data_IF_479614805482
#
_entry.id   IF_479614805482
#
_cell.length_a   1.000
_cell.length_b   1.000
_cell.length_c   1.000
_cell.angle_alpha   90.00
_cell.angle_beta   90.00
_cell.angle_gamma   90.00
#
_symmetry.space_group_name_H-M   'P 1'
#
loop_
_entity.id
_entity.type
_entity.pdbx_description
1 polymer ?
#
# COMPACT_ATOMS: atom_id res chain seq x y z
N UNK A 1 40.36 -48.92 24.26
CA UNK A 1 39.33 -48.72 23.08
C UNK A 1 39.58 -47.30 23.06
N UNK A 2 40.28 -46.65 22.56
CA UNK A 2 40.27 -44.83 22.48
C UNK A 2 39.01 -44.41 21.92
N UNK A 3 38.11 -43.26 22.86
CA UNK A 3 36.86 -42.89 22.69
C UNK A 3 37.11 -42.14 21.16
N UNK A 4 36.09 -41.52 20.67
CA UNK A 4 35.91 -40.53 19.77
C UNK A 4 36.36 -38.92 19.97
N UNK A 5 36.08 -38.69 21.55
CA UNK A 5 36.85 -37.89 21.85
C UNK A 5 38.14 -37.42 22.26
N UNK A 6 39.05 -38.53 22.03
CA UNK A 6 40.45 -38.43 22.21
C UNK A 6 41.28 -37.96 20.95
N UNK A 7 40.58 -37.96 19.52
CA UNK A 7 40.50 -37.23 18.52
C UNK A 7 40.17 -36.21 18.09
N UNK A 8 39.41 -35.84 18.81
CA UNK A 8 38.54 -34.37 18.50
C UNK A 8 38.68 -33.18 19.56
N UNK A 9 39.87 -32.07 19.39
CA UNK A 9 39.56 -31.29 20.33
C UNK A 9 38.59 -30.44 20.26
N UNK A 10 37.45 -30.26 21.25
CA UNK A 10 36.15 -29.43 21.07
C UNK A 10 36.64 -27.94 22.00
N UNK A 11 37.53 -28.00 22.32
CA UNK A 11 37.91 -26.75 23.00
C UNK A 11 38.59 -25.82 22.07
N UNK A 12 38.90 -26.15 20.69
CA UNK A 12 39.47 -25.35 19.83
C UNK A 12 38.36 -24.43 19.62
N UNK A 13 38.93 -22.74 19.73
CA UNK A 13 37.86 -21.72 19.21
C UNK A 13 37.45 -21.52 17.39
N UNK A 14 38.51 -22.38 16.85
CA UNK A 14 38.25 -22.56 15.54
C UNK A 14 37.77 -23.53 15.11
N UNK A 15 37.16 -24.42 15.62
CA UNK A 15 36.01 -25.41 15.21
C UNK A 15 35.12 -24.88 15.10
N UNK A 16 34.74 -24.28 16.30
CA UNK A 16 33.32 -23.41 16.40
C UNK A 16 33.00 -22.41 15.66
N UNK A 17 34.22 -21.57 15.23
CA UNK A 17 33.59 -20.30 14.05
C UNK A 17 33.61 -20.78 12.93
N UNK A 18 33.92 -21.98 12.16
CA UNK A 18 33.80 -22.56 10.78
C UNK A 18 32.45 -22.80 11.03
N UNK A 19 31.87 -23.56 12.03
CA UNK A 19 30.49 -23.88 11.97
C UNK A 19 29.18 -23.64 12.19
N UNK A 20 29.35 -22.00 12.74
CA UNK A 20 28.95 -20.86 13.10
C UNK A 20 28.51 -19.89 11.95
N UNK A 21 29.72 -19.76 11.27
CA UNK A 21 29.39 -18.90 9.83
C UNK A 21 28.65 -20.13 9.02
N UNK A 22 29.02 -21.37 8.93
CA UNK A 22 28.13 -22.53 7.69
C UNK A 22 26.75 -22.03 8.16
N UNK A 23 26.64 -22.03 9.61
CA UNK A 23 24.76 -22.01 10.00
C UNK A 23 24.51 -20.51 10.08
N UNK A 24 25.33 -19.68 9.74
CA UNK A 24 24.71 -17.90 9.32
C UNK A 24 24.66 -18.23 8.00
N UNK A 25 25.30 -18.30 7.22
CA UNK A 25 25.03 -18.25 6.34
C UNK A 25 23.78 -18.80 5.51
N UNK A 26 23.87 -20.42 6.08
CA UNK A 26 22.74 -21.16 5.59
C UNK A 26 21.71 -20.49 5.85
N UNK A 27 21.32 -19.92 7.32
CA UNK A 27 20.05 -19.40 7.96
C UNK A 27 19.87 -17.97 6.69
N UNK A 28 20.91 -17.07 6.38
CA UNK A 28 20.50 -15.84 5.53
C UNK A 28 19.74 -16.25 4.25
N UNK A 29 20.51 -17.55 3.69
CA UNK A 29 20.18 -17.94 2.35
C UNK A 29 18.63 -18.98 2.76
N UNK A 30 18.58 -19.35 3.90
CA UNK A 30 17.09 -19.92 3.98
C UNK A 30 15.99 -18.73 3.92
N UNK A 31 16.63 -17.43 4.77
CA UNK A 31 15.56 -16.40 4.98
C UNK A 31 15.13 -15.75 3.46
N UNK A 32 16.03 -15.76 2.89
CA UNK A 32 16.04 -15.31 1.43
C UNK A 32 15.14 -15.59 0.51
N UNK A 33 15.74 -16.90 0.54
CA UNK A 33 14.77 -18.01 -0.41
C UNK A 33 13.17 -18.02 0.36
N UNK A 34 13.05 -17.96 1.46
CA UNK A 34 11.28 -17.99 1.93
C UNK A 34 11.21 -16.61 1.86
N UNK A 35 11.68 -15.26 1.48
CA UNK A 35 10.92 -14.57 1.35
C UNK A 35 11.08 -14.26 -0.28
N UNK A 36 11.66 -14.82 -1.25
CA UNK A 36 11.73 -14.74 -2.76
C UNK A 36 10.53 -15.76 -2.55
N UNK A 37 10.22 -16.79 -2.19
CA UNK A 37 9.14 -17.84 -2.59
C UNK A 37 7.92 -16.95 -2.05
N UNK A 38 7.66 -16.34 -0.81
CA UNK A 38 6.72 -15.47 -0.44
C UNK A 38 6.22 -14.26 -1.38
N UNK A 39 7.15 -13.70 -2.20
CA UNK A 39 7.16 -13.01 -3.21
C UNK A 39 6.48 -13.65 -4.35
N UNK A 40 6.95 -14.57 -4.93
CA UNK A 40 6.90 -15.16 -5.89
C UNK A 40 5.85 -15.94 -5.81
N UNK A 41 4.78 -16.52 -4.88
CA UNK A 41 3.69 -16.83 -4.46
C UNK A 41 2.58 -15.72 -4.56
N UNK A 42 3.17 -14.46 -3.84
CA UNK A 42 1.54 -13.56 -3.81
C UNK A 42 1.38 -13.13 -5.41
N UNK A 43 2.83 -12.72 -6.53
CA UNK A 43 3.03 -12.02 -7.57
C UNK A 43 1.95 -13.49 -8.45
N UNK A 44 2.30 -14.40 -8.19
CA UNK A 44 0.81 -15.86 -8.81
C UNK A 44 -0.33 -15.69 -8.56
N UNK A 45 -0.92 -15.33 -7.59
CA UNK A 45 -2.43 -15.51 -7.12
C UNK A 45 -2.56 -14.09 -7.06
N UNK A 46 -1.80 -12.91 -7.32
CA UNK A 46 -2.35 -11.92 -8.34
C UNK A 46 -2.84 -11.93 -9.28
N UNK A 47 -1.49 -12.36 -10.09
CA UNK A 47 -1.80 -12.75 -11.31
C UNK A 47 -2.94 -13.98 -12.20
N UNK A 48 -3.50 -14.83 -10.91
CA UNK A 48 -4.34 -15.51 -11.24
C UNK A 48 -5.99 -14.93 -10.75
N UNK A 49 -5.83 -14.34 -9.75
CA UNK A 49 -7.21 -13.22 -9.34
C UNK A 49 -7.62 -12.12 -10.57
N UNK A 50 -6.99 -11.47 -11.38
CA UNK A 50 -7.11 -10.80 -12.24
C UNK A 50 -7.52 -11.38 -13.58
N UNK A 51 -6.60 -12.47 -13.86
CA UNK A 51 -7.38 -13.93 -14.86
C UNK A 51 -8.03 -13.97 -14.43
N UNK A 52 -8.84 -14.13 -13.89
CA UNK A 52 -10.52 -14.57 -13.40
C UNK A 52 -11.32 -13.50 -13.72
N UNK A 53 -11.44 -11.85 -13.08
CA UNK A 53 -11.95 -11.38 -13.08
C UNK A 53 -11.73 -11.04 -14.73
N UNK A 54 -10.90 -10.62 -15.52
CA UNK A 54 -10.68 -10.52 -17.37
C UNK A 54 -11.25 -11.28 -17.76
N UNK A 55 -11.38 -12.70 -17.50
CA UNK A 55 -12.17 -13.34 -18.20
C UNK A 55 -13.68 -13.75 -17.73
N UNK A 56 -13.96 -13.38 -16.38
CA UNK A 56 -15.63 -12.44 -16.09
C UNK A 56 -16.12 -11.89 -16.92
N UNK A 57 -14.99 -10.61 -17.47
CA UNK A 57 -15.55 -9.53 -18.45
C UNK A 57 -14.78 -10.23 -19.88
N UNK A 58 -15.21 -11.30 -20.40
CA UNK A 58 -15.18 -11.86 -21.73
C UNK A 58 -13.36 -11.23 -22.26
N UNK A 59 -12.47 -11.37 -21.31
CA UNK A 59 -11.10 -11.23 -21.83
C UNK A 59 -10.34 -9.79 -21.37
N UNK A 60 -12.01 -8.71 -21.33
CA UNK A 60 -11.11 -7.38 -21.58
C UNK A 60 -10.98 -6.98 -20.10
N UNK A 61 -9.55 -6.82 -20.26
CA UNK A 61 -8.57 -6.40 -18.83
C UNK A 61 -9.31 -4.66 -18.66
N UNK A 62 -9.39 -3.89 -19.47
CA UNK A 62 -10.32 -2.15 -19.04
C UNK A 62 -11.48 -2.37 -18.63
N UNK A 63 -12.52 -3.69 -19.01
CA UNK A 63 -13.92 -3.72 -18.22
C UNK A 63 -13.96 -4.29 -16.92
N UNK A 64 -12.90 -5.35 -16.98
CA UNK A 64 -12.71 -5.83 -15.45
C UNK A 64 -12.13 -4.38 -14.66
N UNK A 65 -10.75 -3.60 -14.46
CA UNK A 65 -10.32 -2.93 -14.15
C UNK A 65 -11.47 -1.72 -13.76
N UNK A 66 -12.61 -1.63 -14.60
CA UNK A 66 -13.76 -0.35 -14.21
C UNK A 66 -14.72 -1.29 -13.27
N UNK A 67 -14.63 -2.48 -13.39
CA UNK A 67 -15.75 -3.20 -13.03
C UNK A 67 -15.10 -3.29 -11.44
N UNK A 68 -13.75 -3.45 -11.10
CA UNK A 68 -13.56 -3.49 -9.91
C UNK A 68 -13.78 -1.83 -9.25
N UNK A 69 -13.41 -1.03 -10.17
CA UNK A 69 -13.42 0.57 -9.56
C UNK A 69 -14.77 0.67 -9.11
N UNK A 70 -15.89 0.16 -10.13
CA UNK A 70 -16.92 0.72 -9.67
C UNK A 70 -17.36 -0.24 -8.35
N UNK A 71 -16.84 -1.57 -8.05
CA UNK A 71 -17.35 -2.36 -6.95
C UNK A 71 -16.72 -1.54 -5.71
N UNK A 72 -15.14 -1.13 -5.97
CA UNK A 72 -14.15 -0.44 -4.59
C UNK A 72 -14.97 0.86 -4.23
N UNK A 73 -15.33 1.76 -5.04
CA UNK A 73 -16.20 3.07 -5.02
C UNK A 73 -17.07 2.57 -4.16
N UNK A 74 -17.84 2.13 -4.91
CA UNK A 74 -19.68 1.19 -4.41
C UNK A 74 -19.53 0.84 -2.47
N UNK A 75 -18.56 0.16 -2.42
CA UNK A 75 -18.33 -0.61 -0.96
C UNK A 75 -17.45 0.46 -0.07
N UNK A 76 -17.11 1.38 -0.52
CA UNK A 76 -16.69 2.73 -0.39
C UNK A 76 -17.90 3.75 0.67
N UNK A 77 -18.68 4.27 -0.30
CA UNK A 77 -19.87 4.75 -0.09
C UNK A 77 -20.40 4.25 1.11
N UNK A 78 -21.36 3.05 0.73
CA UNK A 78 -21.39 1.75 1.95
C UNK A 78 -20.65 1.88 3.12
N UNK A 79 -20.06 1.75 3.26
CA UNK A 79 -18.52 1.92 4.56
C UNK A 79 -18.68 3.25 5.09
N UNK A 80 -18.57 4.68 4.20
CA UNK A 80 -18.25 5.92 4.75
C UNK A 80 -20.32 6.70 5.15
N UNK A 81 -20.61 5.39 4.69
CA UNK A 81 -22.24 5.89 5.43
C UNK A 81 -22.98 5.04 6.84
N UNK A 82 -22.21 3.87 6.94
CA UNK A 82 -21.70 3.59 8.21
C UNK A 82 -20.97 4.00 9.24
N UNK A 83 -20.14 4.08 8.93
CA UNK A 83 -19.25 5.29 9.69
C UNK A 83 -19.75 6.20 9.69
N UNK A 84 -20.45 7.03 9.35
CA UNK A 84 -21.28 8.21 9.73
C UNK A 84 -22.16 8.16 10.57
N UNK A 85 -23.30 7.08 10.35
CA UNK A 85 -24.16 6.88 11.17
C UNK A 85 -23.70 6.44 12.59
N UNK A 86 -22.11 5.48 12.59
CA UNK A 86 -21.99 4.77 13.79
C UNK A 86 -21.14 6.55 14.71
N UNK A 87 -20.68 7.29 13.87
CA UNK A 87 -19.57 8.53 14.35
C UNK A 87 -20.60 9.23 15.26
N UNK A 88 -22.04 9.43 14.49
CA UNK A 88 -23.23 10.19 15.15
C UNK A 88 -23.57 9.77 16.43
N UNK A 89 -23.91 8.63 16.59
CA UNK A 89 -24.37 7.79 17.88
C UNK A 89 -23.21 8.28 19.06
N UNK A 90 -21.66 8.45 18.63
CA UNK A 90 -20.99 9.03 19.64
C UNK A 90 -21.19 9.82 20.32
N UNK A 91 -20.74 9.91 21.71
CA UNK A 91 -20.65 11.17 22.35
C UNK A 91 -19.64 12.59 21.92
N UNK A 92 -20.36 14.20 22.28
CA UNK A 92 -19.74 15.04 21.74
C UNK A 92 -18.73 15.61 22.80
N UNK A 93 -17.59 16.22 22.58
CA UNK A 93 -16.83 16.45 23.67
C UNK A 93 -16.76 18.35 23.53
N UNK A 94 -16.93 19.04 24.62
CA UNK A 94 -17.14 20.61 24.58
C UNK A 94 -15.62 21.12 23.59
N UNK A 95 -14.44 20.18 24.07
CA UNK A 95 -12.66 20.85 23.37
C UNK A 95 -13.09 20.97 22.05
N UNK A 96 -13.98 19.71 21.14
CA UNK A 96 -14.11 19.89 19.95
C UNK A 96 -15.29 20.26 19.38
N UNK A 97 -15.94 21.14 20.20
CA UNK A 97 -16.88 22.04 19.86
C UNK A 97 -16.76 23.52 19.78
N UNK A 98 -17.73 24.76 18.87
CA UNK A 98 -16.68 25.59 18.57
C UNK A 98 -16.39 26.22 17.30
N UNK A 99 -16.35 27.64 17.17
CA UNK A 99 -15.93 28.28 15.73
C UNK A 99 -14.31 27.65 15.93
N UNK A 100 -13.64 27.53 16.83
CA UNK A 100 -11.86 27.00 16.11
C UNK A 100 -12.34 25.80 15.64
N UNK A 101 -12.91 24.54 16.30
CA UNK A 101 -13.50 23.22 15.82
C UNK A 101 -13.51 23.49 14.65
N UNK A 102 -14.40 24.08 14.40
CA UNK A 102 -15.41 24.16 12.91
C UNK A 102 -14.58 24.30 11.54
N UNK A 103 -13.63 25.86 11.95
CA UNK A 103 -12.80 26.29 10.90
C UNK A 103 -11.61 25.14 10.89
N UNK A 104 -10.95 24.23 12.09
CA UNK A 104 -9.74 23.57 11.50
C UNK A 104 -10.84 22.35 10.85
N UNK A 105 -11.86 21.89 11.40
CA UNK A 105 -12.68 20.82 10.38
C UNK A 105 -13.07 21.35 9.13
N UNK A 106 -13.54 22.31 8.66
CA UNK A 106 -13.55 22.80 7.16
C UNK A 106 -12.30 23.20 6.34
N UNK A 107 -10.92 23.36 7.27
CA UNK A 107 -9.86 23.81 6.69
C UNK A 107 -9.04 21.70 6.05
N UNK A 108 -8.96 21.36 7.25
CA UNK A 108 -8.56 19.68 7.12
C UNK A 108 -9.49 19.33 6.16
N UNK A 109 -10.90 19.17 6.08
CA UNK A 109 -11.70 18.45 5.23
C UNK A 109 -11.62 19.18 3.25
N UNK A 110 -11.32 20.69 3.48
CA UNK A 110 -11.24 21.23 1.80
C UNK A 110 -9.66 20.47 1.36
N UNK A 111 -8.98 20.56 2.29
CA UNK A 111 -7.52 19.95 1.72
C UNK A 111 -7.56 18.61 1.42
N UNK A 112 -8.27 18.08 2.41
CA UNK A 112 -8.33 16.97 2.32
C UNK A 112 -8.94 16.10 1.05
N UNK A 113 -10.45 16.57 0.65
CA UNK A 113 -11.06 16.36 -0.67
C UNK A 113 -9.52 17.35 -1.68
N UNK A 114 -9.26 18.41 -1.67
CA UNK A 114 -8.67 19.11 -2.80
C UNK A 114 -7.19 17.82 -3.24
N UNK A 115 -6.47 17.00 -2.22
CA UNK A 115 -5.74 16.12 -2.49
C UNK A 115 -5.94 14.69 -3.26
N UNK A 116 -7.13 13.94 -2.74
CA UNK A 116 -7.90 13.57 -3.13
C UNK A 116 -8.34 13.38 -4.38
N UNK A 117 -9.46 14.32 -4.72
CA UNK A 117 -9.53 14.78 -6.44
C UNK A 117 -8.60 15.22 -7.04
N UNK A 118 -7.81 15.69 -6.74
CA UNK A 118 -7.02 16.04 -7.45
C UNK A 118 -5.64 15.04 -7.98
N UNK A 119 -5.66 14.58 -7.35
CA UNK A 119 -4.63 13.08 -7.41
C UNK A 119 -5.65 11.77 -8.27
N UNK A 120 -6.99 11.81 -8.07
CA UNK A 120 -7.71 11.17 -8.81
C UNK A 120 -7.65 11.68 -10.68
N UNK A 121 -8.00 13.06 -10.30
CA UNK A 121 -7.67 13.24 -11.52
C UNK A 121 -6.49 13.00 -12.61
N UNK A 122 -5.38 13.32 -11.82
CA UNK A 122 -4.30 13.16 -12.28
C UNK A 122 -4.23 11.56 -12.74
N UNK A 123 -4.47 11.00 -11.67
CA UNK A 123 -3.89 9.22 -12.51
C UNK A 123 -5.58 8.87 -13.19
N UNK A 124 -6.07 9.37 -13.22
CA UNK A 124 -7.44 8.77 -13.84
C UNK A 124 -8.17 7.61 -12.73
N UNK A 125 -9.04 6.71 -13.51
CA UNK A 125 -9.95 5.48 -12.98
C UNK A 125 -8.48 4.73 -12.62
N UNK A 126 -8.47 4.03 -13.89
CA UNK A 126 -7.10 2.77 -13.66
C UNK A 126 -6.28 3.14 -13.18
N UNK A 127 -5.17 4.33 -13.29
CA UNK A 127 -4.35 4.46 -12.18
C UNK A 127 -4.61 4.63 -11.11
N UNK A 128 -5.52 4.87 -10.29
CA UNK A 128 -6.66 4.83 -8.97
C UNK A 128 -6.96 3.72 -8.44
N UNK A 129 -7.72 2.68 -9.45
CA UNK A 129 -8.36 1.46 -9.37
C UNK A 129 -7.57 0.42 -9.21
N UNK A 130 -6.31 0.20 -8.92
CA UNK A 130 -5.44 -0.71 -9.33
C UNK A 130 -5.34 -1.37 -10.99
N UNK A 131 -5.50 -0.85 -11.76
CA UNK A 131 -5.54 -1.00 -13.46
C UNK A 131 -3.87 -1.51 -13.89
N UNK A 132 -2.43 -1.12 -12.66
CA UNK A 132 -1.57 -2.02 -13.13
C UNK A 132 -1.74 -3.45 -12.88
N UNK A 133 -2.45 -4.07 -11.85
CA UNK A 133 -3.13 -5.03 -11.78
C UNK A 133 -3.55 -5.72 -13.05
N UNK A 134 -4.27 -5.50 -13.66
CA UNK A 134 -4.63 -5.71 -15.07
C UNK A 134 -4.02 -5.27 -16.65
N UNK A 135 -2.59 -4.80 -16.17
CA UNK A 135 -1.69 -4.90 -16.82
C UNK A 135 -1.63 -3.05 -17.74
N UNK A 136 -2.49 -2.52 -17.00
CA UNK A 136 -2.74 -0.93 -17.43
C UNK A 136 -1.81 0.09 -16.70
N UNK A 137 -0.76 0.35 -17.28
CA UNK A 137 -0.03 1.07 -16.72
C UNK A 137 0.02 2.08 -17.44
N UNK A 138 0.32 3.88 -16.87
CA UNK A 138 0.36 4.88 -17.13
C UNK A 138 2.18 4.74 -17.78
N UNK A 139 2.40 5.86 -19.02
CA UNK A 139 3.48 5.63 -19.31
C UNK A 139 4.44 6.68 -18.75
N UNK A 140 4.00 7.37 -17.92
CA UNK A 140 5.26 7.85 -17.02
C UNK A 140 4.51 8.05 -15.35
N UNK A 141 5.20 8.02 -14.38
CA UNK A 141 5.00 8.11 -13.34
C UNK A 141 4.61 9.35 -12.79
N UNK A 142 3.21 9.92 -12.38
CA UNK A 142 2.73 11.24 -12.12
C UNK A 142 3.48 12.05 -10.93
N UNK A 143 3.78 12.78 -11.42
CA UNK A 143 5.44 13.81 -10.19
C UNK A 143 4.73 15.29 -10.19
N UNK A 144 3.54 15.54 -11.00
CA UNK A 144 2.77 16.96 -10.51
C UNK A 144 1.84 16.61 -9.82
N UNK A 145 1.10 18.23 -9.24
CA UNK A 145 0.14 18.26 -8.10
C UNK A 145 -1.03 16.94 -8.23
N UNK A 146 -1.14 16.74 -6.75
CA UNK A 146 -0.73 16.64 -5.56
C UNK A 146 0.16 15.79 -5.35
N UNK A 147 1.15 14.66 -5.99
CA UNK A 147 2.11 14.30 -5.95
C UNK A 147 3.84 14.93 -5.92
N UNK A 148 3.89 16.26 -6.45
CA UNK A 148 5.23 17.21 -6.26
C UNK A 148 5.31 17.48 -4.45
N UNK A 149 3.75 17.53 -3.73
CA UNK A 149 3.65 17.88 -2.04
C UNK A 149 3.81 16.64 -1.45
N UNK A 150 3.53 15.49 -1.62
CA UNK A 150 3.05 14.49 -1.25
C UNK A 150 2.95 13.19 -2.02
N UNK A 151 3.89 12.13 -1.11
CA UNK A 151 3.71 10.80 -1.95
C UNK A 151 2.98 10.20 -2.57
N UNK A 152 1.97 10.09 -1.37
CA UNK A 152 0.22 9.23 -0.87
C UNK A 152 -0.89 10.45 -1.07
N UNK A 153 -1.07 11.17 -1.87
CA UNK A 153 -1.67 12.32 -1.70
C UNK A 153 -3.10 11.93 -1.47
N UNK A 154 -3.88 10.34 -2.00
CA UNK A 154 -5.11 10.24 -2.27
C UNK A 154 -5.26 9.22 -0.42
N UNK A 155 -4.07 9.03 0.41
CA UNK A 155 -4.13 8.60 1.78
C UNK A 155 -4.06 9.52 2.89
N UNK A 156 -3.45 10.60 2.73
CA UNK A 156 -2.74 11.85 3.27
C UNK A 156 -4.36 12.34 3.25
N UNK A 157 -4.96 12.61 1.95
CA UNK A 157 -6.14 13.66 1.84
C UNK A 157 -7.54 13.15 2.24
N UNK A 158 -7.34 11.45 1.94
CA UNK A 158 -8.71 10.35 3.13
C UNK A 158 -8.45 10.58 4.60
N UNK A 159 -7.34 11.29 5.34
CA UNK A 159 -6.69 10.97 6.74
C UNK A 159 -7.27 12.55 6.84
N UNK A 160 -7.16 13.61 6.43
CA UNK A 160 -7.33 14.67 7.03
C UNK A 160 -9.12 15.01 6.80
N UNK A 161 -9.56 14.16 5.45
CA UNK A 161 -11.28 14.30 5.68
C UNK A 161 -11.77 13.71 6.99
N UNK A 162 -11.14 12.37 7.25
CA UNK A 162 -11.71 12.05 8.15
C UNK A 162 -11.43 12.74 10.04
N UNK A 163 -10.69 13.18 9.84
CA UNK A 163 -10.24 14.03 10.92
C UNK A 163 -11.13 15.20 10.90
N UNK A 164 -11.24 16.07 9.50
CA UNK A 164 -12.04 17.25 9.59
C UNK A 164 -13.41 16.80 9.92
N UNK A 165 -14.26 15.65 9.50
CA UNK A 165 -15.83 15.04 10.07
C UNK A 165 -15.49 14.75 11.06
N UNK A 166 -14.53 14.40 11.88
CA UNK A 166 -14.47 13.90 13.19
C UNK A 166 -14.05 15.15 14.46
N UNK A 167 -13.70 16.77 14.04
CA UNK A 167 -13.94 17.69 14.66
C UNK A 167 -15.14 18.55 14.06
N UNK A 168 -15.71 18.26 12.92
CA UNK A 168 -17.07 19.08 12.60
C UNK A 168 -18.14 18.33 13.93
N UNK A 169 -18.31 17.42 13.48
CA UNK A 169 -18.90 16.48 14.88
C UNK A 169 -18.61 16.80 15.57
N UNK A 170 -17.96 17.03 16.40
CA UNK A 170 -17.18 17.01 17.74
C UNK A 170 -17.13 15.66 19.06
N UNK A 171 -16.15 14.84 17.77
CA UNK A 171 -16.71 13.44 18.06
C UNK A 171 -14.90 12.67 18.34
N UNK A 172 -14.57 12.52 19.69
CA UNK A 172 -13.31 12.03 20.04
C UNK A 172 -13.42 10.55 18.85
N UNK A 173 -14.43 10.08 19.29
CA UNK A 173 -14.11 8.90 18.52
C UNK A 173 -13.64 8.54 17.12
N UNK A 174 -14.11 9.51 16.37
CA UNK A 174 -13.76 9.70 15.28
C UNK A 174 -12.10 10.58 14.97
N UNK A 175 -11.78 10.60 16.02
CA UNK A 175 -10.23 11.24 15.87
C UNK A 175 -9.39 9.93 16.13
N UNK A 176 -9.91 9.25 17.25
CA UNK A 176 -9.11 7.84 17.76
C UNK A 176 -8.94 7.06 16.50
N UNK A 177 -10.29 6.81 15.53
CA UNK A 177 -10.35 6.05 14.52
C UNK A 177 -9.73 7.02 13.10
N UNK A 178 -9.53 8.13 13.08
CA UNK A 178 -8.71 8.82 11.75
C UNK A 178 -7.12 8.08 12.29
N UNK A 179 -6.70 8.09 13.51
CA UNK A 179 -5.06 7.64 13.90
C UNK A 179 -4.99 6.30 13.50
N UNK A 180 -6.33 5.72 13.98
CA UNK A 180 -6.13 4.00 13.77
C UNK A 180 -6.21 3.82 12.41
N UNK A 181 -6.96 4.56 11.04
CA UNK A 181 -6.75 4.82 9.48
C UNK A 181 -5.66 4.97 9.28
N UNK A 182 -5.21 6.37 9.75
CA UNK A 182 -3.90 6.72 9.36
C UNK A 182 -2.33 5.39 9.55
N UNK A 183 -2.46 4.80 10.58
CA UNK A 183 -1.79 3.58 11.02
C UNK A 183 -1.41 2.41 9.92
N UNK A 184 -2.80 1.84 9.72
CA UNK A 184 -3.18 0.96 8.30
C UNK A 184 -2.55 1.69 7.22
N UNK A 185 -2.92 2.71 6.79
CA UNK A 185 -2.40 3.55 5.50
C UNK A 185 -1.02 3.57 5.48
N UNK A 186 -0.55 3.42 6.64
CA UNK A 186 1.38 4.31 6.94
C UNK A 186 1.74 2.35 6.42
N UNK A 187 0.93 1.27 7.28
CA UNK A 187 1.48 0.24 6.69
C UNK A 187 1.36 -0.36 5.44
N UNK A 188 0.00 0.07 4.83
CA UNK A 188 -0.57 -0.38 3.38
C UNK A 188 1.17 0.60 2.31
N UNK A 189 1.63 1.92 2.62
CA UNK A 189 2.15 2.38 1.89
C UNK A 189 3.49 1.75 1.97
N UNK A 190 4.06 0.66 2.80
CA UNK A 190 5.01 0.52 2.72
C UNK A 190 5.20 -0.93 2.28
N UNK A 191 3.86 -1.20 1.52
CA UNK A 191 4.04 -2.48 0.67
C UNK A 191 3.55 -1.59 -0.62
N UNK A 192 2.79 -0.65 -0.79
CA UNK A 192 2.97 -0.12 -2.05
C UNK A 192 3.79 0.30 -2.89
N UNK A 193 4.43 1.49 -2.08
CA UNK A 193 5.56 2.08 -2.57
C UNK A 193 6.57 1.71 -3.33
N UNK A 194 7.65 0.49 -2.96
CA UNK A 194 8.46 -0.22 -3.18
C UNK A 194 7.50 -1.47 -4.38
N UNK A 195 6.51 -1.64 -4.77
CA UNK A 195 5.40 -2.71 -5.80
C UNK A 195 5.74 -1.45 -6.96
N UNK A 196 4.77 -0.57 -6.61
CA UNK A 196 4.33 0.35 -7.84
C UNK A 196 5.97 1.09 -8.20
N UNK A 197 7.12 1.17 -7.94
CA UNK A 197 8.65 1.30 -7.61
C UNK A 197 9.52 0.42 -9.05
N UNK A 198 9.13 -0.86 -8.44
CA UNK A 198 9.23 -1.71 -8.80
C UNK A 198 8.86 -2.06 -10.75
N UNK A 199 7.63 -1.87 -11.15
CA UNK A 199 6.43 -2.13 -12.03
C UNK A 199 7.57 -0.71 -13.09
N UNK A 200 7.64 0.67 -12.65
CA UNK A 200 8.10 1.41 -13.50
C UNK A 200 9.72 1.17 -14.27
N UNK A 201 10.46 1.02 -12.77
CA UNK A 201 11.84 0.46 -13.22
C UNK A 201 11.97 -0.73 -13.79
N UNK A 202 10.71 -2.08 -13.94
CA UNK A 202 11.14 -2.83 -14.98
C UNK A 202 10.93 -2.71 -16.21
N UNK A 203 10.06 -1.66 -16.63
CA UNK A 203 9.41 -1.15 -17.68
C UNK A 203 10.70 -0.46 -17.88
N UNK A 204 11.02 0.46 -17.91
CA UNK A 204 12.19 2.16 -18.37
C UNK A 204 13.84 0.57 -18.60
N UNK A 205 13.66 -0.61 -17.40
CA UNK A 205 15.04 -1.46 -17.96
C UNK A 205 14.72 -2.26 -19.63
N UNK A 206 12.53 -2.88 -19.54
CA UNK A 206 12.77 -3.38 -21.15
C UNK A 206 12.73 -2.05 -22.29
N UNK A 207 12.19 -1.01 -22.18
CA UNK A 207 12.43 0.15 -23.06
C UNK A 207 13.81 0.34 -23.47
N UNK A 208 14.88 0.13 -22.23
CA UNK A 208 16.38 0.02 -22.48
C UNK A 208 16.78 -0.82 -23.39
N UNK A 209 16.05 -2.05 -22.99
CA UNK A 209 16.80 -3.03 -24.05
C UNK A 209 16.36 -3.71 -25.48
N UNK A 210 15.17 -3.01 -25.74
CA UNK A 210 14.65 -3.19 -26.66
C UNK A 210 15.20 -2.07 -27.84
N UNK A 211 15.15 -0.70 -27.17
CA UNK A 211 16.01 0.65 -28.11
C UNK A 211 17.21 0.33 -27.96
N UNK A 212 17.90 -0.85 -27.28
CA UNK A 212 19.48 -1.00 -27.77
C UNK A 212 19.12 -2.13 -28.97
N UNK A 213 18.09 -2.89 -29.18
CA UNK A 213 17.98 -3.71 -30.07
C UNK A 213 17.81 -3.63 -31.78
N UNK A 214 17.10 -1.84 -31.41
CA UNK A 214 16.44 -1.24 -32.79
C UNK A 214 17.48 -0.78 -32.94
N UNK A 215 18.91 -0.04 -32.60
CA UNK A 215 20.07 0.54 -33.14
C UNK A 215 21.19 -0.38 -33.31
#
# INVERSE_FOLDING_TARGET
MSSISDYVDLGQPMFWSLQQDQVRVLSKNKKQAEKDLKISLRNKQEKQLTHIITKLFGGNSLYGCYALAVTIFTIGIIRDSIYERALRTQPTHPLLTGPVSNALALALFTSGNILVLTSMYALGITGTYLGDYFGILMDEMVTGFPFNICSAPMYYGSTLSFLGSALWFGKPAGVVLTGVVFVVYKIALRFEDPFTGGIYAERERKEKIEGKKSR
#
